data_IF_672403683574
#
_entry.id   IF_672403683574
#
_cell.length_a   1.000
_cell.length_b   1.000
_cell.length_c   1.000
_cell.angle_alpha   90.00
_cell.angle_beta   90.00
_cell.angle_gamma   90.00
#
_symmetry.space_group_name_H-M   'P 1'
#
loop_
_entity.id
_entity.type
_entity.pdbx_description
1 polymer ?
#
# COMPACT_ATOMS: atom_id res chain seq x y z
N UNK A 1 -8.35 -19.70 12.37
CA UNK A 1 -7.54 -18.41 12.73
C UNK A 1 -6.90 -18.06 11.63
N UNK A 2 -7.15 -16.51 11.42
CA UNK A 2 -6.36 -15.68 10.70
C UNK A 2 -4.88 -15.34 11.23
N UNK A 3 -4.18 -15.49 10.10
CA UNK A 3 -2.51 -14.83 10.66
C UNK A 3 -2.24 -14.06 9.68
N UNK A 4 -1.06 -12.75 10.06
CA UNK A 4 -1.06 -11.99 9.53
C UNK A 4 0.33 -12.69 8.36
N UNK A 5 0.53 -12.39 7.77
CA UNK A 5 1.64 -13.17 6.55
C UNK A 5 2.81 -12.18 7.22
N UNK A 6 3.97 -12.95 7.15
CA UNK A 6 5.37 -11.64 6.93
C UNK A 6 5.05 -10.97 6.47
N UNK A 7 5.26 -11.04 4.97
CA UNK A 7 5.10 -9.89 4.00
C UNK A 7 4.53 -8.70 4.42
N UNK A 8 2.99 -9.11 5.06
CA UNK A 8 2.14 -7.98 5.41
C UNK A 8 2.59 -7.15 6.56
N UNK A 9 3.57 -7.53 7.61
CA UNK A 9 4.17 -7.03 8.70
C UNK A 9 5.33 -6.00 7.98
N UNK A 10 6.35 -6.54 6.83
CA UNK A 10 7.18 -5.96 6.34
C UNK A 10 6.68 -4.57 5.49
N UNK A 11 5.72 -5.13 4.55
CA UNK A 11 4.97 -3.94 4.07
C UNK A 11 4.45 -2.77 5.01
N UNK A 12 3.94 -2.77 6.09
CA UNK A 12 3.59 -2.32 7.03
C UNK A 12 4.66 -1.23 7.57
N UNK A 13 6.05 -1.94 7.77
CA UNK A 13 6.80 -0.96 8.43
C UNK A 13 7.78 -0.56 7.72
N UNK A 14 7.91 -0.63 6.36
CA UNK A 14 8.58 -0.13 5.41
C UNK A 14 7.20 1.23 5.34
N UNK A 15 5.91 0.88 5.37
CA UNK A 15 5.14 2.27 4.71
C UNK A 15 5.19 3.21 5.54
N UNK A 16 5.52 3.07 7.03
CA UNK A 16 5.43 3.66 8.24
C UNK A 16 6.84 4.55 8.35
N UNK A 17 8.28 3.55 7.85
CA UNK A 17 9.38 4.08 7.17
C UNK A 17 9.02 5.86 6.84
N UNK A 18 8.78 5.02 5.28
CA UNK A 18 7.95 6.32 4.41
C UNK A 18 7.46 7.04 4.28
N UNK A 19 6.02 6.98 5.12
CA UNK A 19 4.85 7.73 5.49
C UNK A 19 4.87 7.92 6.63
N UNK A 20 5.74 8.59 7.42
CA UNK A 20 5.41 8.40 9.14
C UNK A 20 3.93 9.41 9.74
N UNK A 21 3.63 8.91 10.78
CA UNK A 21 3.13 9.38 11.12
C UNK A 21 1.26 9.80 9.99
N UNK A 22 1.59 9.08 9.10
CA UNK A 22 0.07 8.59 8.19
C UNK A 22 -0.56 7.54 8.04
N UNK A 23 -1.71 7.81 8.02
CA UNK A 23 -2.89 6.36 7.85
C UNK A 23 -2.90 6.39 6.33
N UNK A 24 -2.82 7.72 6.01
CA UNK A 24 -3.78 7.48 4.38
C UNK A 24 -2.79 8.25 3.31
N UNK A 25 -2.74 7.75 2.57
CA UNK A 25 -1.42 7.73 1.52
C UNK A 25 -2.03 8.55 0.13
N UNK A 26 -1.70 8.92 -0.52
CA UNK A 26 -1.96 9.44 -2.01
C UNK A 26 -1.52 8.11 -2.99
N UNK A 27 -2.25 8.07 -3.58
CA UNK A 27 -1.83 6.82 -4.81
C UNK A 27 -0.64 7.25 -5.64
N UNK A 28 -0.74 8.29 -5.76
CA UNK A 28 0.44 9.16 -6.57
C UNK A 28 1.81 9.04 -5.66
N UNK A 29 1.50 8.91 -4.33
CA UNK A 29 3.35 8.99 -3.49
C UNK A 29 3.35 7.27 -3.57
N UNK A 30 2.30 6.61 -3.53
CA UNK A 30 2.97 4.85 -3.43
C UNK A 30 3.05 5.03 -5.09
N UNK A 31 2.81 5.21 -5.91
CA UNK A 31 3.14 4.70 -6.96
C UNK A 31 4.70 5.43 -6.90
N UNK A 32 4.89 6.64 -7.08
CA UNK A 32 6.22 7.06 -7.34
C UNK A 32 7.34 6.53 -6.39
N UNK A 33 6.92 5.88 -4.98
CA UNK A 33 7.63 5.15 -4.01
C UNK A 33 7.80 3.66 -4.83
N UNK A 34 6.85 3.11 -5.00
CA UNK A 34 7.33 1.94 -6.37
C UNK A 34 7.74 1.58 -7.37
N UNK A 35 7.76 3.25 -7.75
CA UNK A 35 8.78 3.37 -9.21
C UNK A 35 7.91 3.27 -10.32
N UNK A 36 6.11 3.36 -10.40
CA UNK A 36 5.11 3.03 -11.48
C UNK A 36 4.33 3.80 -11.68
N UNK A 37 3.65 4.01 -12.46
CA UNK A 37 2.43 4.63 -12.95
C UNK A 37 1.01 5.09 -11.75
N UNK A 38 0.50 5.68 -11.28
CA UNK A 38 -0.71 5.56 -11.08
C UNK A 38 -1.85 4.61 -11.64
N UNK A 39 -1.75 4.36 -13.12
CA UNK A 39 -2.33 3.90 -13.97
C UNK A 39 -1.98 1.87 -13.72
N UNK A 40 -0.51 2.04 -13.85
CA UNK A 40 -0.17 1.07 -13.61
C UNK A 40 -0.55 0.27 -11.90
N UNK A 41 -0.25 0.80 -10.43
CA UNK A 41 -0.67 0.58 -9.83
C UNK A 41 -2.05 0.46 -9.79
N UNK A 42 -3.31 1.13 -10.40
CA UNK A 42 -4.83 0.63 -10.18
C UNK A 42 -5.11 -0.44 -11.36
N UNK A 43 -3.91 -0.84 -11.71
CA UNK A 43 -4.36 -2.25 -12.80
C UNK A 43 -3.64 -3.26 -11.87
N UNK A 44 -2.31 -3.11 -11.14
CA UNK A 44 -1.83 -4.07 -10.35
C UNK A 44 -2.57 -4.89 -9.17
N UNK A 45 -2.58 -3.52 -8.35
CA UNK A 45 -3.64 -3.68 -6.93
C UNK A 45 -5.57 -3.50 -7.30
N UNK A 46 -5.70 -3.70 -6.31
CA UNK A 46 -7.47 -3.82 -6.39
C UNK A 46 -7.14 -2.81 -4.90
N UNK A 47 -7.44 -1.51 -5.38
CA UNK A 47 -7.42 -0.43 -4.29
C UNK A 47 -9.03 0.26 -4.60
N UNK A 48 -9.24 0.61 -3.07
CA UNK A 48 -10.59 1.58 -3.10
C UNK A 48 -9.94 2.54 -4.08
N UNK A 49 -11.59 3.67 -4.11
CA UNK A 49 -11.49 3.80 -5.54
C UNK A 49 -11.14 5.62 -4.22
N UNK A 50 -10.56 6.68 -5.65
CA UNK A 50 -10.07 8.08 -4.95
C UNK A 50 -8.55 8.14 -5.08
N UNK A 51 -8.38 8.89 -4.12
CA UNK A 51 -6.86 9.40 -4.88
C UNK A 51 -6.13 9.06 -3.19
N UNK A 52 -6.84 8.71 -2.39
CA UNK A 52 -6.25 7.79 -1.27
C UNK A 52 -6.44 6.85 -0.76
N UNK A 53 -5.66 6.14 0.08
CA UNK A 53 -5.38 4.49 0.26
C UNK A 53 -5.41 4.60 1.93
N UNK A 54 -5.48 3.31 2.49
CA UNK A 54 -4.67 3.34 3.59
C UNK A 54 -3.74 2.35 4.12
N UNK A 55 -2.94 2.55 4.61
CA UNK A 55 -1.53 1.95 4.79
C UNK A 55 -2.23 0.16 5.13
N UNK A 56 -2.86 -0.13 5.89
CA UNK A 56 -3.87 -1.73 6.34
C UNK A 56 -3.81 -2.09 4.73
N UNK A 57 -4.94 -1.14 3.75
CA UNK A 57 -5.35 -1.97 2.72
C UNK A 57 -4.27 -1.92 1.43
N UNK A 58 -2.92 -0.84 1.64
CA UNK A 58 -2.25 -1.23 0.66
C UNK A 58 -1.48 -2.54 1.28
N UNK A 59 -0.70 -2.10 2.53
CA UNK A 59 0.46 -3.52 2.75
C UNK A 59 -0.66 -4.91 2.27
N UNK A 60 -2.22 -5.25 2.48
CA UNK A 60 -2.57 -6.48 1.98
C UNK A 60 -2.46 -6.11 1.05
N UNK A 61 -2.64 -5.41 -0.30
CA UNK A 61 -2.54 -5.79 -1.63
C UNK A 61 -0.91 -6.20 -1.83
N UNK A 62 -0.30 -5.10 -1.22
CA UNK A 62 1.44 -5.59 -2.44
C UNK A 62 1.75 -6.85 -1.27
N UNK A 63 1.66 -7.34 -0.39
CA UNK A 63 1.91 -8.74 -0.25
C UNK A 63 1.23 -9.96 -0.13
N UNK A 64 -0.29 -9.61 -1.23
CA UNK A 64 -0.45 -10.75 -2.01
C UNK A 64 -1.42 -11.61 -1.78
N UNK A 65 -2.30 -10.71 -0.76
CA UNK A 65 -3.29 -11.33 -0.03
C UNK A 65 -4.78 -11.35 -0.99
#
# INVERSE_FOLDING_TARGET
>A
MSREKPEYRAWMERLNERFPGRELIRKSEVAGWLGITVKTLRVRYTLPPGQLVSKVALARELCGT
#
